data_IF_410219102498
#
_entry.id   IF_410219102498
#
_cell.length_a   1.000
_cell.length_b   1.000
_cell.length_c   1.000
_cell.angle_alpha   90.00
_cell.angle_beta   90.00
_cell.angle_gamma   90.00
#
_symmetry.space_group_name_H-M   'P 1'
#
loop_
_entity.id
_entity.type
_entity.pdbx_description
1 polymer ?
#
# COMPACT_ATOMS: atom_id res chain seq x y z
N UNK A 1 -34.33 26.00 16.41
CA UNK A 1 -34.57 26.12 15.34
C UNK A 1 -34.23 26.85 14.38
N UNK A 2 -32.83 26.83 14.37
CA UNK A 2 -32.55 26.95 12.49
C UNK A 2 -32.36 26.16 12.05
N UNK A 3 -33.20 25.40 10.98
CA UNK A 3 -33.37 24.22 10.11
C UNK A 3 -32.26 24.63 9.60
N UNK A 4 -30.94 23.58 8.60
CA UNK A 4 -30.39 23.84 7.85
C UNK A 4 -31.85 23.47 6.61
N UNK A 5 -31.59 24.50 5.77
CA UNK A 5 -33.26 24.28 4.70
C UNK A 5 -32.37 23.63 3.89
N UNK A 6 -32.54 22.24 3.48
CA UNK A 6 -32.07 21.55 2.56
C UNK A 6 -32.77 21.54 2.10
N UNK A 7 -32.98 21.47 -0.35
CA UNK A 7 -31.67 21.43 -0.57
C UNK A 7 -30.98 22.75 -0.05
N UNK A 8 -29.29 22.35 -0.42
CA UNK A 8 -28.61 23.58 0.28
C UNK A 8 -29.01 24.96 -0.73
N UNK A 9 -29.28 26.26 -0.50
CA UNK A 9 -29.52 27.17 -1.05
C UNK A 9 -28.38 28.68 -0.81
N UNK A 10 -28.26 29.45 -2.05
CA UNK A 10 -27.50 30.43 -1.37
C UNK A 10 -26.50 30.91 -2.58
N UNK A 11 -25.63 31.47 -2.39
CA UNK A 11 -23.96 31.85 -3.03
C UNK A 11 -23.25 31.12 -3.11
N UNK A 12 -23.01 29.73 -2.34
CA UNK A 12 -22.15 29.29 -1.97
C UNK A 12 -22.00 27.37 -2.22
N UNK A 13 -23.79 27.52 -2.76
CA UNK A 13 -24.20 26.82 -3.22
C UNK A 13 -23.65 26.00 -4.43
N UNK A 14 -22.99 26.64 -5.23
CA UNK A 14 -22.51 25.73 -6.46
C UNK A 14 -21.03 25.55 -6.26
N UNK A 15 -20.34 26.50 -5.35
CA UNK A 15 -19.00 25.86 -5.06
C UNK A 15 -18.45 24.80 -4.14
N UNK A 16 -19.82 24.35 -2.97
CA UNK A 16 -19.63 23.50 -2.61
C UNK A 16 -19.51 21.97 -3.56
N UNK A 17 -21.14 22.37 -4.07
CA UNK A 17 -21.01 21.50 -5.25
C UNK A 17 -20.45 20.51 -5.80
N UNK A 18 -19.50 21.53 -6.86
CA UNK A 18 -18.14 21.35 -7.37
C UNK A 18 -17.09 21.17 -6.42
N UNK A 19 -16.97 20.78 -5.11
CA UNK A 19 -15.82 20.20 -3.95
C UNK A 19 -16.32 18.90 -4.06
N UNK A 20 -17.74 19.00 -3.31
CA UNK A 20 -18.14 17.50 -2.77
C UNK A 20 -17.99 16.44 -4.42
N UNK A 21 -18.73 17.10 -5.42
CA UNK A 21 -18.20 16.38 -6.91
C UNK A 21 -16.97 15.86 -6.52
N UNK A 22 -15.70 17.08 -6.36
CA UNK A 22 -14.07 16.58 -6.99
C UNK A 22 -13.69 15.06 -5.86
N UNK A 23 -14.58 15.21 -4.71
CA UNK A 23 -14.25 13.78 -3.69
C UNK A 23 -14.99 12.41 -4.50
N UNK A 24 -16.03 12.82 -5.08
CA UNK A 24 -16.46 11.43 -5.81
C UNK A 24 -15.41 11.50 -6.76
N UNK A 25 -15.16 12.01 -7.72
CA UNK A 25 -14.31 11.71 -8.82
C UNK A 25 -13.02 11.11 -8.70
N UNK A 26 -12.57 12.02 -7.40
CA UNK A 26 -10.88 11.87 -6.90
C UNK A 26 -11.22 10.18 -6.28
N UNK A 27 -11.83 9.75 -5.90
CA UNK A 27 -12.19 8.86 -4.84
C UNK A 27 -12.28 7.43 -6.30
N UNK A 28 -13.17 7.99 -7.26
CA UNK A 28 -13.18 7.06 -8.39
C UNK A 28 -11.76 6.67 -9.19
N UNK A 29 -11.04 8.16 -9.46
CA UNK A 29 -10.20 7.98 -10.16
C UNK A 29 -9.14 6.80 -9.40
N UNK A 30 -8.99 7.16 -7.81
CA UNK A 30 -8.39 5.84 -7.20
C UNK A 30 -8.59 4.66 -7.25
N UNK A 31 -9.97 4.35 -7.06
CA UNK A 31 -10.54 3.13 -7.44
C UNK A 31 -10.07 2.33 -8.85
N UNK A 32 -9.84 3.41 -10.11
CA UNK A 32 -9.79 3.01 -11.87
C UNK A 32 -8.00 2.84 -11.29
N UNK A 33 -7.35 3.62 -11.08
CA UNK A 33 -5.74 3.43 -10.40
C UNK A 33 -5.83 1.87 -10.15
N UNK A 34 -6.03 1.81 -9.23
CA UNK A 34 -5.68 0.45 -8.35
C UNK A 34 -6.41 -0.88 -9.44
N UNK A 35 -7.44 -0.42 -10.36
CA UNK A 35 -8.01 -1.82 -11.21
C UNK A 35 -7.11 -1.43 -12.38
N UNK A 36 -6.61 -0.58 -13.09
CA UNK A 36 -5.49 -0.42 -13.82
C UNK A 36 -4.10 -1.10 -13.70
N UNK A 37 -4.19 -1.23 -12.41
CA UNK A 37 -2.35 -1.89 -11.54
C UNK A 37 -2.71 -3.36 -11.58
N UNK A 38 -3.91 -3.65 -10.98
CA UNK A 38 -4.22 -5.04 -11.45
C UNK A 38 -4.35 -5.50 -12.68
N UNK A 39 -4.41 -5.06 -14.23
CA UNK A 39 -4.73 -5.24 -15.55
C UNK A 39 -3.17 -5.13 -15.74
N UNK A 40 -2.82 -4.36 -16.01
CA UNK A 40 -1.49 -3.93 -16.29
C UNK A 40 -0.31 -5.32 -15.92
N UNK A 41 0.06 -5.59 -14.72
CA UNK A 41 1.12 -6.08 -14.28
C UNK A 41 0.55 -7.77 -14.40
N UNK A 42 1.28 -8.64 -14.57
CA UNK A 42 1.54 -10.18 -14.32
C UNK A 42 1.38 -10.32 -13.39
N UNK A 43 0.51 -9.26 -12.38
CA UNK A 43 1.00 -10.29 -11.03
C UNK A 43 0.61 -11.32 -10.36
N UNK A 44 1.07 -11.98 -9.24
CA UNK A 44 1.25 -12.62 -8.35
C UNK A 44 -0.04 -12.57 -7.53
N UNK A 45 -1.16 -13.74 -7.48
CA UNK A 45 -2.34 -13.51 -7.33
C UNK A 45 -2.31 -13.02 -6.00
N UNK A 46 -1.16 -12.75 -5.01
CA UNK A 46 -1.29 -11.81 -3.94
C UNK A 46 -1.72 -10.42 -4.04
N UNK A 47 -0.49 -9.59 -4.06
CA UNK A 47 -0.48 -8.01 -4.82
C UNK A 47 -2.18 -8.01 -5.69
N UNK A 48 -2.76 -8.65 -6.89
CA UNK A 48 -3.79 -8.61 -7.36
C UNK A 48 -4.92 -8.63 -6.48
N UNK A 49 -4.73 -9.15 -4.84
CA UNK A 49 -5.75 -9.33 -3.92
C UNK A 49 -6.04 -7.88 -3.25
N UNK A 50 -4.69 -7.50 -2.59
CA UNK A 50 -4.70 -6.05 -2.07
C UNK A 50 -5.06 -4.80 -2.81
N UNK A 51 -4.71 -5.13 -4.00
CA UNK A 51 -5.74 -3.73 -4.75
C UNK A 51 -7.07 -3.89 -5.13
N UNK A 52 -7.01 -5.42 -5.01
CA UNK A 52 -8.69 -5.20 -5.13
C UNK A 52 -9.69 -4.79 -4.01
N UNK A 53 -8.83 -5.28 -2.72
CA UNK A 53 -9.04 -4.62 -1.66
C UNK A 53 -9.34 -2.74 -1.58
N UNK A 54 -8.51 -2.23 -2.09
CA UNK A 54 -8.11 -0.66 -2.41
C UNK A 54 -9.39 -0.58 -2.96
N UNK A 55 -9.98 -1.11 -4.46
CA UNK A 55 -11.00 -0.98 -5.43
C UNK A 55 -12.36 -0.93 -4.76
N UNK A 56 -12.42 -1.88 -3.56
CA UNK A 56 -13.54 -1.67 -2.84
C UNK A 56 -14.03 -0.71 -2.05
N UNK A 57 -12.76 -0.72 -1.07
CA UNK A 57 -12.47 0.84 -0.10
C UNK A 57 -13.23 1.90 -1.29
N UNK A 58 -12.51 2.65 -1.85
CA UNK A 58 -12.34 4.01 -2.70
C UNK A 58 -13.72 3.90 -3.81
N UNK A 59 -14.50 2.77 -4.07
CA UNK A 59 -15.24 2.66 -4.85
C UNK A 59 -16.81 2.86 -3.78
N UNK A 60 -16.54 2.45 -2.56
CA UNK A 60 -17.54 2.31 -1.41
C UNK A 60 -17.40 3.79 -1.08
N UNK A 61 -16.75 4.66 -0.75
CA UNK A 61 -16.67 5.91 -0.67
C UNK A 61 -17.21 7.00 -1.68
N UNK A 62 -16.73 6.47 -3.02
CA UNK A 62 -17.09 7.51 -3.96
C UNK A 62 -18.83 7.36 -4.25
N UNK A 63 -19.50 6.14 -3.96
CA UNK A 63 -20.78 5.71 -3.67
C UNK A 63 -21.41 6.47 -2.91
N UNK A 64 -20.56 6.86 -1.80
CA UNK A 64 -21.82 7.30 -0.41
C UNK A 64 -21.42 8.88 -0.98
N UNK A 65 -20.54 9.41 -0.85
CA UNK A 65 -20.30 10.76 -1.27
C UNK A 65 -21.64 11.38 -2.71
N UNK A 66 -21.68 10.36 -3.74
CA UNK A 66 -22.76 10.51 -4.69
C UNK A 66 -24.12 10.82 -3.89
N UNK A 67 -24.42 9.49 -3.04
CA UNK A 67 -26.01 9.63 -2.23
C UNK A 67 -25.86 11.10 -1.29
N UNK A 68 -24.66 11.41 -0.95
CA UNK A 68 -24.55 12.91 0.03
C UNK A 68 -24.84 14.19 -1.07
N UNK A 69 -24.15 14.14 -1.98
CA UNK A 69 -24.78 15.23 -3.06
C UNK A 69 -25.73 15.16 -3.25
N UNK A 70 -26.69 13.88 -4.08
CA UNK A 70 -28.04 14.04 -3.95
C UNK A 70 -29.16 14.04 -2.86
N UNK A 71 -28.78 13.73 -1.32
CA UNK A 71 -29.21 13.85 -0.40
C UNK A 71 -29.16 15.41 -0.06
N UNK A 72 -28.37 16.03 -0.19
CA UNK A 72 -28.19 17.48 0.37
C UNK A 72 -28.38 18.44 -0.47
N UNK A 73 -28.45 18.33 -1.98
CA UNK A 73 -28.53 19.14 -2.82
C UNK A 73 -29.78 19.57 -3.93
N UNK A 74 -30.30 18.41 -3.60
CA UNK A 74 -31.72 18.25 -4.65
C UNK A 74 -32.61 17.47 -4.15
N UNK A 75 -32.81 17.37 -2.59
CA UNK A 75 -34.08 16.70 -1.97
C UNK A 75 -34.71 17.77 -0.97
N UNK A 76 -35.33 18.36 -1.32
CA UNK A 76 -36.30 18.73 -0.20
C UNK A 76 -36.98 18.54 1.02
N UNK A 77 -37.38 16.83 1.06
CA UNK A 77 -38.39 15.98 1.92
C UNK A 77 -37.03 15.71 2.53
N UNK A 78 -37.20 16.44 4.32
CA UNK A 78 -35.71 15.76 5.17
C UNK A 78 -35.92 14.20 5.59
N UNK A 79 -37.25 13.54 5.29
CA UNK A 79 -37.45 12.21 5.19
C UNK A 79 -36.64 11.23 3.94
N UNK A 80 -37.03 12.03 2.85
CA UNK A 80 -36.19 11.48 1.46
C UNK A 80 -34.91 11.67 1.68
N UNK A 81 -34.24 12.41 2.07
CA UNK A 81 -33.11 13.57 2.21
C UNK A 81 -32.37 11.86 3.13
N UNK A 82 -33.18 12.11 4.29
CA UNK A 82 -32.48 10.84 5.58
C UNK A 82 -32.16 9.67 4.24
N UNK A 83 -33.47 9.05 4.07
CA UNK A 83 -33.44 7.65 3.10
C UNK A 83 -32.31 7.42 2.07
N UNK A 84 -32.28 8.41 1.83
CA UNK A 84 -31.04 8.40 0.34
C UNK A 84 -29.70 8.58 1.35
N UNK A 85 -29.66 9.40 1.85
CA UNK A 85 -28.06 9.33 2.67
C UNK A 85 -27.84 7.76 3.44
N UNK A 86 -28.82 7.50 3.95
CA UNK A 86 -28.56 5.67 4.46
C UNK A 86 -28.15 4.97 3.62
N UNK A 87 -28.90 5.13 2.96
CA UNK A 87 -28.43 3.65 1.83
C UNK A 87 -27.27 4.27 1.29
N UNK A 88 -26.52 5.45 1.06
CA UNK A 88 -25.34 5.32 0.41
C UNK A 88 -24.35 5.07 1.83
N UNK A 89 -25.12 5.14 3.04
CA UNK A 89 -23.85 4.46 4.55
C UNK A 89 -24.15 3.20 4.37
N UNK A 90 -25.19 2.36 3.61
CA UNK A 90 -25.44 1.17 3.76
C UNK A 90 -24.50 0.26 2.51
N UNK A 91 -24.34 0.99 1.91
CA UNK A 91 -23.63 0.51 0.41
C UNK A 91 -22.16 0.82 0.52
N UNK A 92 -21.88 2.03 1.55
CA UNK A 92 -20.44 1.68 1.94
C UNK A 92 -20.00 0.93 2.97
N UNK A 93 -20.73 0.54 3.83
CA UNK A 93 -20.63 -0.27 4.79
C UNK A 93 -20.09 -1.70 3.68
N UNK A 94 -21.15 -2.51 2.91
CA UNK A 94 -20.91 -3.13 2.10
C UNK A 94 -19.57 -3.24 1.19
N UNK A 95 -19.22 -2.38 1.12
CA UNK A 95 -18.12 -2.30 0.22
C UNK A 95 -16.55 -2.30 1.06
N UNK A 96 -16.80 -1.84 2.20
CA UNK A 96 -15.77 -2.17 3.38
C UNK A 96 -15.65 -3.27 3.48
N UNK A 97 -16.71 -4.33 4.15
CA UNK A 97 -16.61 -5.54 4.07
C UNK A 97 -16.19 -6.25 3.18
N UNK A 98 -16.27 -6.17 2.16
CA UNK A 98 -15.60 -6.70 1.32
C UNK A 98 -14.08 -6.45 1.53
N UNK A 99 -13.50 -5.34 1.72
CA UNK A 99 -12.16 -4.52 1.66
C UNK A 99 -12.01 -5.54 3.07
N UNK A 100 -12.27 -5.85 3.93
CA UNK A 100 -11.96 -6.24 5.61
C UNK A 100 -11.72 -7.63 5.29
N UNK A 101 -12.55 -8.52 4.51
CA UNK A 101 -12.97 -9.73 3.89
C UNK A 101 -11.41 -9.74 2.97
N UNK A 102 -11.36 -9.43 2.28
CA UNK A 102 -9.99 -9.51 1.54
C UNK A 102 -8.52 -9.16 2.06
N UNK A 103 -8.52 -8.64 3.01
CA UNK A 103 -7.55 -8.08 4.21
C UNK A 103 -7.14 -9.69 4.69
N UNK A 104 -8.30 -9.63 5.57
CA UNK A 104 -8.37 -10.72 6.28
C UNK A 104 -8.63 -12.32 5.97
N UNK A 105 -8.80 -12.28 5.04
CA UNK A 105 -8.05 -13.82 3.57
C UNK A 105 -6.54 -13.60 3.76
N UNK A 106 -6.22 -12.70 3.65
CA UNK A 106 -4.74 -12.49 2.97
C UNK A 106 -3.87 -13.45 4.07
N UNK A 107 -4.33 -12.08 5.25
CA UNK A 107 -3.19 -12.04 6.83
C UNK A 107 -4.68 -12.30 8.02
N UNK A 108 -4.60 -13.57 8.92
CA UNK A 108 -4.76 -13.45 9.82
C UNK A 108 -4.26 -12.51 11.32
N UNK A 109 -5.17 -11.52 11.26
CA UNK A 109 -4.64 -10.72 12.47
C UNK A 109 -4.70 -11.06 13.78
N UNK A 110 -5.79 -11.84 13.48
CA UNK A 110 -6.40 -12.10 15.44
C UNK A 110 -6.65 -13.39 15.39
N UNK A 111 -7.69 -13.47 14.68
CA UNK A 111 -8.60 -14.84 14.11
C UNK A 111 -9.19 -14.40 12.62
N UNK A 112 -9.39 -15.80 12.67
CA UNK A 112 -9.60 -15.28 10.62
C UNK A 112 -10.84 -15.36 10.59
N UNK A 113 -11.37 -14.32 9.59
CA UNK A 113 -12.50 -13.36 9.53
C UNK A 113 -13.11 -13.27 10.75
N UNK A 114 -12.64 -12.40 12.01
CA UNK A 114 -13.32 -12.25 12.97
C UNK A 114 -13.57 -10.85 12.55
N UNK A 115 -13.68 -9.95 11.99
CA UNK A 115 -13.75 -8.26 11.73
C UNK A 115 -14.60 -8.77 10.70
N UNK A 116 -14.58 -9.41 9.82
CA UNK A 116 -15.57 -9.83 8.50
C UNK A 116 -16.60 -10.26 9.43
N UNK A 117 -17.07 -11.22 9.94
CA UNK A 117 -18.06 -11.29 10.77
C UNK A 117 -19.04 -10.46 11.70
N UNK A 118 -18.10 -9.60 12.56
CA UNK A 118 -18.47 -8.53 13.26
C UNK A 118 -19.26 -7.53 12.53
N UNK A 119 -18.82 -7.41 11.73
CA UNK A 119 -19.00 -5.82 10.46
C UNK A 119 -20.37 -6.76 9.86
N UNK A 120 -20.17 -7.89 9.47
CA UNK A 120 -21.37 -8.82 8.69
C UNK A 120 -22.25 -8.53 9.79
N UNK A 121 -22.91 -8.81 11.02
CA UNK A 121 -23.51 -9.01 11.96
C UNK A 121 -23.75 -7.38 11.56
N UNK A 122 -23.27 -6.34 11.76
CA UNK A 122 -23.94 -5.06 11.76
C UNK A 122 -24.13 -4.35 10.60
N UNK A 123 -24.20 -5.14 9.71
CA UNK A 123 -24.64 -4.24 8.05
C UNK A 123 -25.89 -5.05 8.61
N UNK A 124 -26.61 -6.28 8.70
CA UNK A 124 -27.86 -7.01 9.09
C UNK A 124 -28.49 -5.90 9.78
N UNK A 125 -27.58 -6.02 10.99
CA UNK A 125 -28.64 -4.87 11.97
C UNK A 125 -28.73 -3.70 11.55
N UNK A 126 -27.63 -2.86 10.78
CA UNK A 126 -27.66 -1.33 10.33
C UNK A 126 -29.29 -1.78 8.77
N UNK A 127 -29.21 -2.95 7.94
CA UNK A 127 -30.53 -3.11 7.20
C UNK A 127 -31.86 -3.28 7.76
N UNK A 128 -31.72 -3.98 9.00
CA UNK A 128 -32.90 -3.66 9.56
C UNK A 128 -33.49 -2.74 10.54
N UNK A 129 -32.47 -1.65 10.85
CA UNK A 129 -32.62 -0.64 11.74
C UNK A 129 -33.24 0.38 10.49
N UNK A 130 -33.05 -0.01 8.88
CA UNK A 130 -33.20 0.89 8.40
C UNK A 130 -35.04 1.35 8.12
N UNK A 131 -35.26 0.04 8.36
CA UNK A 131 -36.71 -0.23 7.90
C UNK A 131 -37.40 0.30 9.48
N UNK A 132 -37.13 0.39 10.70
CA UNK A 132 -37.66 0.95 11.71
C UNK A 132 -37.46 2.41 12.16
N UNK A 133 -36.24 3.24 12.64
CA UNK A 133 -35.98 4.10 13.12
C UNK A 133 -35.15 4.61 13.11
N UNK A 134 -34.34 5.77 12.35
CA UNK A 134 -33.70 6.95 11.90
C UNK A 134 -32.57 6.77 13.34
N UNK A 135 -33.00 6.71 14.28
CA UNK A 135 -32.19 7.17 15.71
C UNK A 135 -31.65 6.04 16.03
N UNK A 136 -31.56 4.82 15.61
CA UNK A 136 -31.20 3.70 15.86
C UNK A 136 -29.72 3.24 15.20
N UNK A 137 -29.94 4.06 13.61
CA UNK A 137 -28.73 3.57 12.84
C UNK A 137 -27.50 4.58 13.20
N UNK A 138 -27.87 6.11 13.86
CA UNK A 138 -26.53 6.37 13.84
C UNK A 138 -25.61 5.49 15.60
N UNK A 139 -26.23 4.76 16.26
CA UNK A 139 -25.73 4.40 17.42
C UNK A 139 -25.14 3.07 16.24
N UNK A 140 -25.94 2.17 15.34
CA UNK A 140 -25.10 1.28 14.58
C UNK A 140 -24.20 1.74 13.46
N UNK A 141 -24.24 2.92 12.86
CA UNK A 141 -23.19 3.59 12.32
C UNK A 141 -21.87 3.82 12.83
N UNK A 142 -21.81 4.42 14.01
CA UNK A 142 -20.93 4.67 15.17
C UNK A 142 -19.99 3.60 15.53
N UNK A 143 -20.81 2.34 15.75
CA UNK A 143 -20.42 1.04 16.10
C UNK A 143 -19.90 0.50 15.23
N UNK A 144 -20.08 0.10 13.75
CA UNK A 144 -19.22 -0.20 12.94
C UNK A 144 -18.31 0.51 12.64
N UNK A 145 -18.28 2.12 12.53
CA UNK A 145 -16.77 2.62 12.56
C UNK A 145 -15.57 2.27 13.73
N UNK A 146 -16.18 2.12 14.65
CA UNK A 146 -15.62 1.43 16.17
C UNK A 146 -14.43 0.15 15.52
N UNK A 147 -15.44 -0.47 14.94
CA UNK A 147 -14.68 -1.43 14.42
C UNK A 147 -13.49 -1.62 13.20
N UNK A 148 -14.04 -0.79 12.30
CA UNK A 148 -13.52 -0.50 11.37
C UNK A 148 -12.14 0.33 11.32
N UNK A 149 -12.37 1.35 12.40
CA UNK A 149 -11.04 1.87 12.88
C UNK A 149 -10.32 0.64 13.74
N UNK A 150 -10.51 0.36 14.37
CA UNK A 150 -9.66 -0.73 15.03
C UNK A 150 -9.14 -1.73 13.75
N UNK A 151 -9.82 -2.38 13.49
CA UNK A 151 -9.18 -2.97 11.92
C UNK A 151 -8.16 -2.57 11.28
N UNK A 152 -8.62 -1.46 10.79
CA UNK A 152 -7.66 -0.02 10.05
C UNK A 152 -6.10 -0.13 10.71
N UNK A 153 -6.57 0.25 12.25
CA UNK A 153 -5.43 0.62 12.84
C UNK A 153 -4.68 -0.87 13.27
N UNK A 154 -4.80 -1.53 13.06
CA UNK A 154 -4.30 -2.96 13.66
C UNK A 154 -4.03 -3.31 11.49
N UNK A 155 -4.14 -3.24 11.25
CA UNK A 155 -3.50 -3.21 9.77
C UNK A 155 -2.17 -2.42 9.50
N UNK A 156 -2.47 -0.73 10.23
CA UNK A 156 -1.28 -0.42 9.62
C UNK A 156 -0.63 -0.70 11.00
N UNK A 157 -0.14 -1.00 11.95
CA UNK A 157 0.59 -1.33 12.42
C UNK A 157 1.18 -2.43 12.09
N UNK A 158 0.31 -3.56 11.38
CA UNK A 158 0.69 -4.54 11.16
C UNK A 158 1.93 -4.62 10.07
N UNK A 159 1.34 -3.28 8.90
CA UNK A 159 1.99 -2.93 7.98
C UNK A 159 3.44 -2.35 8.05
N UNK A 160 3.50 -1.43 9.02
CA UNK A 160 4.84 -0.84 9.80
C UNK A 160 5.86 -1.58 10.53
N UNK A 161 5.17 -2.89 11.60
CA UNK A 161 5.94 -3.11 12.61
C UNK A 161 7.20 -4.02 12.18
N UNK A 162 6.92 -4.37 10.83
CA UNK A 162 8.10 -5.52 10.80
C UNK A 162 9.27 -5.81 9.38
N UNK A 163 8.51 -4.55 8.39
CA UNK A 163 8.95 -4.91 7.22
C UNK A 163 9.69 -3.39 6.44
N UNK A 164 8.95 -2.61 6.75
CA UNK A 164 9.20 -1.20 5.94
C UNK A 164 10.28 -0.04 6.82
N UNK A 165 10.26 -0.17 8.45
CA UNK A 165 10.96 0.21 9.23
C UNK A 165 12.07 0.10 8.99
N UNK A 166 12.69 -1.25 8.80
CA UNK A 166 14.22 -2.21 8.73
C UNK A 166 14.57 -1.95 7.30
N UNK A 167 14.37 -1.51 6.27
CA UNK A 167 14.32 -1.88 4.94
C UNK A 167 14.57 -0.50 4.97
N UNK A 168 14.03 0.54 5.40
CA UNK A 168 13.70 2.47 4.53
C UNK A 168 13.65 2.42 3.28
N UNK A 169 12.34 1.35 2.69
CA UNK A 169 11.60 1.57 1.61
C UNK A 169 10.83 2.80 1.28
N UNK A 170 11.48 4.01 0.63
CA UNK A 170 10.93 4.91 -0.12
C UNK A 170 10.35 5.76 0.83
N UNK A 171 11.29 6.15 1.94
CA UNK A 171 10.81 7.04 3.14
C UNK A 171 9.36 6.87 3.76
N UNK A 172 9.19 4.95 3.92
CA UNK A 172 7.50 5.10 4.24
C UNK A 172 6.66 6.09 5.74
N UNK A 173 7.94 5.86 6.50
CA UNK A 173 7.03 7.13 7.64
C UNK A 173 6.62 7.86 7.14
N UNK A 174 7.16 8.66 6.09
CA UNK A 174 7.59 10.29 5.81
C UNK A 174 5.47 10.07 5.12
N UNK A 175 5.39 8.72 4.52
CA UNK A 175 4.02 8.46 3.87
C UNK A 175 2.92 8.24 5.04
N UNK A 176 3.79 7.24 5.80
CA UNK A 176 2.89 7.27 7.27
C UNK A 176 2.40 8.42 7.74
N UNK A 177 3.34 9.77 8.14
CA UNK A 177 2.25 10.77 8.54
C UNK A 177 2.33 11.22 7.94
N UNK A 178 1.86 11.83 6.46
CA UNK A 178 1.27 12.21 5.65
C UNK A 178 -0.29 11.10 5.49
N UNK A 179 -0.31 10.47 5.96
CA UNK A 179 -1.12 9.68 5.91
C UNK A 179 -2.01 10.22 7.37
N UNK A 180 -1.54 10.06 8.46
CA UNK A 180 -1.83 10.24 9.68
C UNK A 180 -2.68 12.16 9.77
N UNK A 181 -1.58 12.64 9.32
CA UNK A 181 -1.95 14.28 8.74
C UNK A 181 -3.83 14.10 8.04
N UNK A 182 -3.65 13.42 7.24
CA UNK A 182 -4.29 13.16 6.22
C UNK A 182 -5.85 12.99 6.84
N UNK A 183 -5.61 11.99 7.93
CA UNK A 183 -7.16 11.50 8.92
C UNK A 183 -7.13 12.54 9.54
N UNK A 184 -6.49 13.69 10.32
CA UNK A 184 -6.77 14.60 11.43
C UNK A 184 -7.24 15.83 10.68
N UNK A 185 -7.11 16.06 9.29
CA UNK A 185 -7.68 16.90 8.26
C UNK A 185 -9.22 16.32 8.15
N UNK A 186 -8.80 15.24 7.46
CA UNK A 186 -10.78 14.88 7.37
C UNK A 186 -11.62 14.76 8.67
N UNK A 187 -10.90 14.23 9.61
CA UNK A 187 -11.94 14.09 11.14
C UNK A 187 -11.95 16.10 11.36
N UNK A 188 -11.07 16.59 11.40
CA UNK A 188 -11.08 18.13 11.57
C UNK A 188 -12.52 19.10 10.44
N UNK A 189 -12.06 18.88 9.55
CA UNK A 189 -13.32 19.21 8.46
C UNK A 189 -14.29 18.33 8.66
N UNK A 190 -14.61 17.05 8.70
CA UNK A 190 -15.77 16.59 9.15
C UNK A 190 -16.71 17.15 10.10
N UNK A 191 -15.85 17.95 11.12
CA UNK A 191 -16.41 18.66 12.51
C UNK A 191 -17.18 19.79 11.94
N UNK A 192 -16.27 20.09 10.67
CA UNK A 192 -16.33 21.58 10.28
C UNK A 192 -17.94 21.80 9.16
N UNK A 193 -18.10 20.22 8.78
CA UNK A 193 -19.22 19.97 8.15
C UNK A 193 -20.73 19.82 8.73
N UNK A 194 -20.41 19.47 9.86
CA UNK A 194 -21.21 19.17 10.95
C UNK A 194 -22.42 20.25 11.28
N UNK A 195 -23.81 20.41 10.67
CA UNK A 195 -24.84 20.67 10.80
C UNK A 195 -25.50 21.60 12.18
N UNK A 196 -24.80 21.19 13.59
CA UNK A 196 -24.52 22.33 14.24
C UNK A 196 -23.32 23.26 13.83
N UNK A 197 -22.15 23.27 13.99
CA UNK A 197 -21.44 24.25 13.47
C UNK A 197 -21.63 24.87 11.97
N UNK A 198 -22.19 25.11 11.39
CA UNK A 198 -22.57 25.04 9.93
C UNK A 198 -23.75 26.08 10.34
N UNK A 199 -25.11 25.31 11.63
CA UNK A 199 -26.07 26.46 12.10
C UNK A 199 -25.79 27.60 12.85
N UNK A 200 -24.73 27.59 13.09
CA UNK A 200 -23.70 28.66 14.02
C UNK A 200 -23.19 29.97 13.12
N UNK A 201 -21.95 29.17 12.14
CA UNK A 201 -21.10 29.81 11.54
C UNK A 201 -21.54 30.25 9.91
N UNK A 202 -22.63 29.38 9.76
CA UNK A 202 -22.89 29.60 8.36
C UNK A 202 -22.55 28.77 7.35
N UNK A 203 -22.47 28.86 5.76
CA UNK A 203 -22.00 27.89 4.85
C UNK A 203 -20.18 28.03 4.58
N UNK A 204 -20.05 29.59 5.04
CA UNK A 204 -18.38 29.20 5.03
C UNK A 204 -17.86 28.58 5.69
N UNK A 205 -18.36 27.92 6.83
CA UNK A 205 -17.81 27.09 7.57
C UNK A 205 -17.18 25.67 7.26
N UNK A 206 -18.57 25.42 6.12
CA UNK A 206 -18.88 23.79 5.54
C UNK A 206 -17.62 24.34 4.84
N UNK A 207 -17.81 25.37 3.58
CA UNK A 207 -16.59 25.46 2.64
C UNK A 207 -15.13 25.05 2.85
N UNK A 208 -14.65 25.79 4.22
CA UNK A 208 -13.71 25.60 4.55
C UNK A 208 -13.39 24.14 5.36
N UNK A 209 -14.15 23.56 5.31
CA UNK A 209 -14.24 22.17 6.11
C UNK A 209 -14.23 21.03 4.83
N UNK A 210 -14.92 21.02 3.71
CA UNK A 210 -14.66 20.71 2.65
C UNK A 210 -13.49 20.80 2.12
N UNK A 211 -12.99 21.55 2.00
CA UNK A 211 -11.42 22.21 1.66
C UNK A 211 -10.30 21.49 2.53
N UNK A 212 -10.61 21.35 3.61
CA UNK A 212 -9.39 20.48 4.92
C UNK A 212 -9.98 19.26 4.49
N UNK A 213 -11.19 18.70 4.19
CA UNK A 213 -11.39 16.89 3.76
C UNK A 213 -10.52 16.83 2.21
N UNK A 214 -10.67 17.61 1.47
CA UNK A 214 -10.66 17.14 0.04
C UNK A 214 -8.76 16.74 0.17
N UNK A 215 -7.72 18.19 0.86
CA UNK A 215 -6.83 17.96 1.30
C UNK A 215 -5.88 17.29 2.19
N UNK A 216 -6.71 16.62 2.71
CA UNK A 216 -6.76 14.99 3.90
C UNK A 216 -6.91 14.29 2.93
N UNK A 217 -7.50 13.73 1.72
CA UNK A 217 -7.93 12.26 1.07
C UNK A 217 -7.12 12.87 0.58
N UNK A 218 -5.87 13.54 -0.61
CA UNK A 218 -5.12 13.62 -1.48
C UNK A 218 -3.67 13.54 -0.56
N UNK A 219 -3.74 13.73 0.58
CA UNK A 219 -2.47 13.35 1.29
C UNK A 219 -2.89 11.45 1.44
N UNK A 220 -3.81 11.26 2.08
CA UNK A 220 -4.22 9.71 2.18
C UNK A 220 -3.80 8.72 0.61
N UNK A 221 -4.28 9.46 -0.32
CA UNK A 221 -4.70 9.19 -1.51
C UNK A 221 -2.79 8.73 -2.04
N UNK A 222 -2.13 9.68 -1.71
CA UNK A 222 -0.22 9.44 -1.84
C UNK A 222 0.26 8.47 -0.96
N UNK A 223 -0.58 7.94 0.00
CA UNK A 223 -0.18 6.96 1.14
C UNK A 223 -0.37 5.53 0.10
N UNK A 224 -1.77 5.15 -0.18
CA UNK A 224 -2.27 4.25 -0.45
C UNK A 224 -1.56 3.74 -1.88
N UNK A 225 -1.47 4.34 -3.04
CA UNK A 225 -0.42 4.84 -4.14
C UNK A 225 0.89 4.58 -3.82
N UNK A 226 1.25 4.76 -2.34
CA UNK A 226 3.39 4.49 -2.31
C UNK A 226 3.15 3.35 -1.46
N UNK A 227 2.22 2.51 -1.09
CA UNK A 227 2.23 1.45 -0.11
C UNK A 227 2.30 0.34 -1.02
N UNK A 228 3.64 -0.30 -0.74
CA UNK A 228 4.17 -1.78 -0.86
C UNK A 228 3.05 -2.67 -1.23
N UNK A 229 3.20 -3.54 -2.09
CA UNK A 229 2.48 -5.07 -1.90
C UNK A 229 2.65 -5.73 -1.02
N UNK A 230 1.74 -7.00 -0.38
CA UNK A 230 1.87 -7.92 0.45
C UNK A 230 3.20 -9.14 0.14
N UNK A 231 2.97 -8.71 -1.36
CA UNK A 231 4.63 -9.76 -2.18
C UNK A 231 5.91 -9.24 -1.59
N UNK A 232 6.35 -7.82 -1.05
CA UNK A 232 7.49 -7.20 -0.33
C UNK A 232 6.98 -8.16 0.90
N UNK A 233 6.44 -8.15 1.88
CA UNK A 233 6.66 -8.56 3.34
C UNK A 233 7.02 -10.68 3.38
N UNK A 234 6.58 -10.62 2.01
CA UNK A 234 6.94 -12.54 1.82
C UNK A 234 8.75 -12.22 1.25
N UNK A 235 9.39 -11.69 0.77
CA UNK A 235 10.81 -11.21 0.34
C UNK A 235 11.34 -12.27 0.22
N UNK A 236 11.70 -13.10 1.54
CA UNK A 236 12.76 -13.92 2.33
C UNK A 236 12.52 -15.56 1.37
N UNK A 237 11.34 -15.71 1.26
CA UNK A 237 11.02 -16.54 0.68
C UNK A 237 11.07 -16.79 -0.67
N UNK A 238 11.09 -15.78 -1.26
CA UNK A 238 11.15 -15.39 -2.91
C UNK A 238 12.81 -15.32 -3.26
N UNK A 239 13.81 -15.70 -2.51
CA UNK A 239 15.01 -15.52 -3.01
C UNK A 239 15.44 -17.03 -3.20
N UNK A 240 16.13 -17.03 -4.22
CA UNK A 240 16.77 -18.74 -3.89
C UNK A 240 18.35 -18.87 -3.73
N UNK A 241 19.00 -17.73 -4.67
CA UNK A 241 20.65 -17.63 -4.08
C UNK A 241 20.65 -16.18 -3.94
N UNK A 242 22.21 -15.88 -3.81
CA UNK A 242 22.31 -14.35 -3.66
C UNK A 242 24.32 -14.70 -4.13
N UNK A 243 24.39 -14.49 -4.80
CA UNK A 243 26.40 -14.25 -5.45
C UNK A 243 26.82 -12.86 -5.67
N UNK A 244 28.10 -13.12 -5.18
CA UNK A 244 29.16 -11.90 -4.93
C UNK A 244 30.69 -12.19 -6.25
N UNK A 245 30.33 -11.40 -7.19
CA UNK A 245 31.71 -11.53 -7.94
C UNK A 245 32.07 -10.50 -8.07
N UNK A 246 33.59 -10.86 -8.03
CA UNK A 246 34.51 -9.22 -8.28
C UNK A 246 34.40 -8.81 -9.65
N UNK A 247 34.78 -7.92 -10.09
CA UNK A 247 34.61 -7.23 -11.12
C UNK A 247 35.66 -7.80 -12.42
N UNK A 248 37.08 -8.37 -11.85
CA UNK A 248 37.33 -9.63 -13.04
C UNK A 248 36.64 -10.42 -13.58
N UNK A 249 35.88 -10.88 -13.27
CA UNK A 249 34.79 -11.96 -12.65
C UNK A 249 35.01 -12.96 -11.90
N UNK A 250 35.81 -13.24 -11.47
CA UNK A 250 35.89 -14.09 -10.05
C UNK A 250 35.07 -14.27 -9.64
N UNK A 251 34.29 -15.67 -8.97
CA UNK A 251 33.43 -15.46 -7.84
C UNK A 251 34.55 -15.33 -6.38
N UNK A 252 33.71 -14.66 -5.70
CA UNK A 252 33.74 -14.24 -4.13
C UNK A 252 32.98 -15.20 -2.97
N UNK A 253 31.53 -15.02 -3.34
CA UNK A 253 30.83 -15.78 -2.31
C UNK A 253 29.34 -16.12 -3.12
N UNK A 254 28.89 -17.05 -2.24
CA UNK A 254 27.41 -17.88 -2.70
C UNK A 254 27.08 -17.50 -1.36
N UNK A 255 25.45 -17.83 -1.62
CA UNK A 255 24.46 -18.22 -0.27
C UNK A 255 23.60 -18.86 -1.21
N UNK A 256 23.00 -19.79 -0.81
CA UNK A 256 21.90 -20.42 -1.20
C UNK A 256 20.94 -20.60 -0.01
N UNK A 257 19.46 -19.54 -0.20
CA UNK A 257 18.62 -19.88 1.14
C UNK A 257 17.27 -20.89 0.30
N UNK A 258 17.24 -21.91 -0.82
CA UNK A 258 16.53 -22.45 -0.42
C UNK A 258 17.46 -24.65 -1.47
N UNK A 259 17.47 -25.02 -0.29
CA UNK A 259 17.92 -26.59 -0.69
C UNK A 259 17.32 -27.03 -1.81
N UNK A 260 16.94 -27.12 -2.63
CA UNK A 260 15.84 -27.62 -3.54
C UNK A 260 16.37 -27.66 -4.78
N UNK A 261 17.74 -27.23 -5.26
CA UNK A 261 18.52 -27.34 -6.37
C UNK A 261 19.21 -28.48 -6.55
N UNK A 262 19.42 -29.38 -7.97
CA UNK A 262 20.52 -30.26 -8.14
C UNK A 262 21.73 -29.30 -8.15
N UNK A 263 22.96 -29.93 -7.89
CA UNK A 263 24.46 -29.39 -7.25
C UNK A 263 24.70 -29.22 -8.71
N UNK A 264 24.35 -27.90 -9.24
CA UNK A 264 24.72 -27.22 -10.50
C UNK A 264 26.19 -26.71 -10.26
N UNK A 265 27.51 -27.28 -10.45
CA UNK A 265 28.46 -26.80 -10.72
C UNK A 265 28.70 -25.12 -10.54
N UNK A 266 29.09 -24.66 -9.80
CA UNK A 266 29.76 -23.61 -9.37
C UNK A 266 30.43 -22.60 -9.84
N UNK A 267 31.31 -23.14 -10.98
CA UNK A 267 31.90 -23.08 -12.32
C UNK A 267 31.25 -22.60 -13.04
N UNK A 268 30.65 -23.64 -13.18
CA UNK A 268 29.02 -22.96 -14.78
C UNK A 268 27.62 -22.19 -14.55
N UNK A 269 28.50 -21.60 -12.89
CA UNK A 269 27.24 -21.17 -13.10
C UNK A 269 28.02 -19.83 -13.03
N UNK A 270 29.28 -19.26 -12.66
CA UNK A 270 30.53 -18.25 -12.48
C UNK A 270 30.18 -17.47 -13.66
N UNK A 271 30.73 -18.67 -14.78
CA UNK A 271 31.09 -18.81 -15.99
C UNK A 271 29.86 -17.99 -17.18
N UNK A 272 28.54 -18.64 -16.69
CA UNK A 272 27.25 -18.62 -17.71
C UNK A 272 27.23 -16.61 -16.94
N UNK A 273 27.14 -16.53 -15.40
CA UNK A 273 27.04 -15.25 -14.84
C UNK A 273 28.19 -14.07 -15.38
N UNK A 274 28.97 -14.35 -15.95
CA UNK A 274 30.64 -13.12 -16.48
C UNK A 274 29.90 -13.05 -17.65
N UNK A 275 29.62 -14.41 -18.79
CA UNK A 275 28.93 -14.18 -19.66
C UNK A 275 27.91 -13.13 -20.15
N UNK A 276 26.95 -13.21 -19.01
CA UNK A 276 25.48 -12.48 -18.79
C UNK A 276 26.07 -11.15 -18.75
N UNK A 277 27.28 -11.00 -17.77
CA UNK A 277 27.94 -9.48 -17.29
C UNK A 277 28.60 -9.32 -18.72
N UNK A 278 29.15 -9.74 -19.48
CA UNK A 278 30.19 -9.24 -20.30
C UNK A 278 29.13 -8.54 -21.43
N UNK A 279 28.11 -9.34 -21.63
CA UNK A 279 26.56 -8.95 -22.53
C UNK A 279 25.84 -8.14 -22.25
N UNK A 280 25.40 -7.79 -20.48
CA UNK A 280 24.94 -6.41 -20.19
C UNK A 280 25.73 -4.99 -20.34
N UNK A 281 27.70 -5.13 -20.04
CA UNK A 281 28.25 -4.43 -20.39
C UNK A 281 28.68 -3.50 -21.34
N UNK A 282 28.29 -4.70 -23.10
CA UNK A 282 28.31 -3.90 -23.52
C UNK A 282 26.82 -2.96 -24.82
N UNK A 283 26.41 -3.69 -23.89
CA UNK A 283 24.15 -3.59 -24.39
C UNK A 283 24.10 -2.37 -23.33
N UNK A 284 24.58 -1.99 -22.56
CA UNK A 284 23.83 -1.12 -21.58
C UNK A 284 24.51 -0.07 -20.87
N UNK A 285 23.94 1.07 -20.19
CA UNK A 285 25.48 2.17 -19.55
C UNK A 285 25.70 1.33 -18.26
N UNK A 286 26.75 1.51 -17.94
CA UNK A 286 27.30 0.45 -16.62
C UNK A 286 26.84 0.78 -15.13
N UNK A 287 26.14 1.58 -15.08
CA UNK A 287 25.98 1.95 -13.82
C UNK A 287 24.83 1.47 -13.03
N UNK A 288 23.88 0.70 -13.98
CA UNK A 288 22.42 0.11 -13.81
C UNK A 288 22.21 -0.70 -13.12
N UNK A 289 20.71 -0.78 -12.32
CA UNK A 289 19.97 -2.85 -11.99
C UNK A 289 19.84 -3.14 -13.29
N UNK A 290 20.30 -4.31 -13.36
CA UNK A 290 19.81 -5.03 -14.58
C UNK A 290 19.13 -6.32 -14.29
N UNK A 291 18.11 -6.06 -15.47
CA UNK A 291 16.90 -7.61 -15.01
C UNK A 291 16.69 -8.47 -15.99
N UNK A 292 17.13 -9.43 -15.78
CA UNK A 292 16.75 -10.70 -16.88
C UNK A 292 15.92 -11.66 -16.26
N UNK A 293 14.72 -11.75 -16.82
CA UNK A 293 13.39 -12.42 -16.48
C UNK A 293 13.47 -13.89 -17.68
N UNK A 294 13.07 -15.00 -16.92
CA UNK A 294 13.46 -16.07 -17.83
C UNK A 294 12.71 -17.35 -16.66
N UNK A 295 11.53 -17.44 -17.62
CA UNK A 295 10.30 -19.05 -16.95
C UNK A 295 10.15 -18.04 -15.56
N UNK A 296 10.15 -18.68 -14.31
CA UNK A 296 9.73 -18.73 -13.15
C UNK A 296 11.06 -18.05 -12.27
N UNK A 297 12.02 -17.84 -12.35
CA UNK A 297 13.52 -17.01 -12.42
C UNK A 297 13.76 -15.95 -12.81
N UNK A 298 14.49 -14.89 -11.86
CA UNK A 298 14.81 -13.51 -11.99
C UNK A 298 16.11 -13.68 -11.68
N UNK A 299 16.77 -13.07 -12.05
CA UNK A 299 18.17 -12.77 -12.48
C UNK A 299 18.21 -10.81 -11.79
N UNK A 300 18.40 -10.01 -10.60
CA UNK A 300 19.13 -8.82 -10.75
C UNK A 300 20.17 -8.89 -10.45
N UNK A 301 21.21 -8.42 -11.28
CA UNK A 301 22.15 -8.08 -11.03
C UNK A 301 22.53 -6.05 -10.62
N UNK A 302 23.44 -5.98 -9.41
CA UNK A 302 23.45 -4.76 -9.28
C UNK A 302 25.20 -4.08 -9.13
N UNK A 303 25.22 -3.62 -10.16
CA UNK A 303 26.89 -3.26 -9.74
C UNK A 303 27.42 -2.48 -8.96
N UNK A 304 28.27 -2.65 -8.48
CA UNK A 304 29.28 -2.14 -7.13
C UNK A 304 30.15 -1.83 -7.81
N UNK A 305 31.42 -0.80 -7.33
CA UNK A 305 32.46 -0.08 -7.56
C UNK A 305 33.73 -1.57 -7.58
N UNK A 306 33.83 -2.53 -6.95
CA UNK A 306 35.14 -3.37 -6.88
C UNK A 306 34.34 -4.99 -7.31
N UNK A 307 32.80 -4.89 -6.83
CA UNK A 307 32.09 -6.56 -7.40
C UNK A 307 30.89 -5.80 -8.01
N UNK A 308 30.35 -7.46 -8.48
CA UNK A 308 28.90 -7.14 -8.83
C UNK A 308 28.29 -8.33 -8.17
N UNK A 309 26.71 -7.97 -7.67
CA UNK A 309 25.98 -8.85 -6.57
C UNK A 309 24.88 -9.44 -7.23
N UNK A 310 25.03 -10.75 -7.39
CA UNK A 310 23.01 -11.09 -8.26
C UNK A 310 22.92 -11.61 -7.75
N UNK A 311 21.58 -11.50 -7.41
CA UNK A 311 20.33 -11.95 -6.59
C UNK A 311 19.19 -12.60 -7.50
N UNK A 312 19.21 -14.35 -7.53
CA UNK A 312 18.23 -15.26 -7.67
C UNK A 312 17.35 -15.01 -7.38
N UNK A 313 15.91 -14.42 -7.67
CA UNK A 313 14.41 -14.87 -7.51
C UNK A 313 13.64 -15.27 -8.20
N UNK A 314 12.42 -15.56 -7.68
CA UNK A 314 11.13 -16.08 -8.16
C UNK A 314 10.35 -14.40 -8.45
N UNK A 315 10.26 -13.69 -7.69
CA UNK A 315 9.77 -12.54 -8.37
C UNK A 315 10.63 -11.43 -7.75
N UNK A 316 10.04 -10.05 -8.70
CA UNK A 316 11.03 -8.87 -8.87
C UNK A 316 10.35 -7.68 -7.76
N UNK A 317 10.85 -7.81 -6.88
CA UNK A 317 10.51 -7.33 -5.54
C UNK A 317 10.99 -5.86 -5.69
N UNK A 318 10.90 -4.58 -5.10
CA UNK A 318 11.84 -3.83 -5.07
C UNK A 318 12.48 -3.90 -3.59
N UNK A 319 12.12 -4.25 -2.98
CA UNK A 319 12.84 -4.33 -1.74
C UNK A 319 14.28 -5.31 -1.98
N UNK A 320 13.91 -7.00 -2.56
CA UNK A 320 15.08 -7.23 -3.24
C UNK A 320 16.36 -6.39 -4.20
N UNK A 321 15.93 -5.65 -4.61
CA UNK A 321 16.84 -4.61 -5.21
C UNK A 321 17.77 -3.74 -4.54
N UNK A 322 17.11 -3.44 -3.06
CA UNK A 322 17.43 -2.64 -2.26
C UNK A 322 18.15 -3.23 -1.08
N UNK A 323 17.75 -4.73 -0.66
CA UNK A 323 18.95 -5.40 0.07
C UNK A 323 19.84 -5.85 -0.94
N UNK A 324 19.89 -6.17 -2.43
CA UNK A 324 21.15 -6.31 -2.92
C UNK A 324 21.98 -5.11 -3.24
N UNK A 325 21.96 -3.57 -3.35
CA UNK A 325 22.49 -2.91 -3.52
C UNK A 325 23.17 -2.72 -1.67
N UNK A 326 22.68 -2.59 -0.35
CA UNK A 326 22.57 -2.71 0.67
C UNK A 326 23.81 -3.45 0.92
N UNK A 327 23.62 -4.77 0.43
CA UNK A 327 24.90 -5.98 0.80
C UNK A 327 25.93 -5.70 0.35
N UNK A 328 25.71 -4.87 -1.25
CA UNK A 328 27.28 -4.79 -1.68
C UNK A 328 28.02 -3.73 -1.23
N UNK A 329 27.03 -2.30 -1.13
CA UNK A 329 27.95 -1.24 -0.20
C UNK A 329 28.32 -1.74 1.18
N UNK A 330 27.92 -2.23 1.70
CA UNK A 330 28.46 -2.97 3.05
C UNK A 330 29.67 -3.91 3.40
N UNK A 331 29.51 -4.81 1.99
CA UNK A 331 30.86 -5.79 1.69
C UNK A 331 32.28 -4.38 1.06
N UNK A 332 31.79 -3.81 0.12
CA UNK A 332 32.45 -2.77 -0.72
C UNK A 332 33.21 -1.71 1.05
N UNK A 333 32.35 -1.31 1.56
CA UNK A 333 32.85 -0.48 2.67
C UNK A 333 33.68 -1.23 3.66
N UNK A 334 33.53 -2.50 4.03
CA UNK A 334 34.63 -3.05 4.62
C UNK A 334 35.93 -3.65 3.97
N UNK A 335 35.87 -4.25 2.74
CA UNK A 335 36.56 -4.77 2.17
C UNK A 335 37.48 -3.86 1.32
N UNK A 336 36.77 -2.49 0.64
CA UNK A 336 37.62 -1.84 -0.23
C UNK A 336 39.03 -2.09 -0.53
N UNK A 337 39.82 -2.10 0.85
CA UNK A 337 41.13 -2.12 0.43
C UNK A 337 41.42 -3.23 0.02
N UNK A 338 41.15 -4.47 0.13
CA UNK A 338 41.39 -5.66 -0.19
C UNK A 338 40.57 -5.81 -1.51
N UNK A 339 39.65 -5.41 -2.27
CA UNK A 339 39.15 -5.79 -3.28
C UNK A 339 39.68 -4.85 -4.22
N UNK A 340 40.48 -3.78 -3.85
CA UNK A 340 41.45 -3.36 -4.95
C UNK A 340 42.46 -3.86 -5.78
N UNK A 341 43.18 -4.31 -4.36
CA UNK A 341 44.41 -5.19 -5.69
C UNK A 341 44.53 -6.74 -4.60
N UNK A 342 43.15 -7.60 -4.85
CA UNK A 342 42.93 -8.63 -4.50
C UNK A 342 43.65 -9.58 -5.47
N UNK A 343 44.50 -10.63 -4.07
CA UNK A 343 45.17 -11.32 -5.00
C UNK A 343 44.61 -13.14 -4.86
N UNK A 344 42.97 -13.38 -4.78
CA UNK A 344 42.77 -14.56 -4.97
C UNK A 344 41.97 -15.26 -3.94
N UNK A 345 42.76 -14.71 -2.51
CA UNK A 345 42.46 -15.16 -1.72
C UNK A 345 40.90 -15.46 -1.31
N UNK A 346 40.44 -16.17 -1.46
CA UNK A 346 38.84 -16.12 -0.50
C UNK A 346 38.70 -15.96 1.35
N UNK A 347 39.67 -16.60 1.45
CA UNK A 347 39.40 -17.31 2.75
C UNK A 347 39.72 -15.73 3.83
N UNK A 348 39.98 -14.31 3.21
CA UNK A 348 39.37 -13.19 3.49
C UNK A 348 38.09 -12.93 3.72
N UNK A 349 37.39 -13.11 2.66
CA UNK A 349 35.76 -13.16 2.60
C UNK A 349 34.82 -13.79 3.56
N UNK A 350 35.50 -14.80 4.68
CA UNK A 350 34.89 -15.37 5.63
C UNK A 350 33.63 -15.07 6.61
N UNK A 351 34.13 -13.38 6.60
CA UNK A 351 32.69 -12.61 7.36
C UNK A 351 31.80 -12.67 6.72
N UNK A 352 31.98 -12.45 5.11
CA UNK A 352 30.53 -12.04 4.64
C UNK A 352 29.32 -12.69 4.52
N UNK A 353 29.29 -14.25 5.23
CA UNK A 353 28.44 -14.64 5.69
C UNK A 353 27.87 -14.46 6.67
N UNK A 354 28.18 -13.19 7.52
CA UNK A 354 27.64 -12.57 8.82
C UNK A 354 27.22 -11.69 8.33
N UNK A 355 27.38 -10.74 7.22
CA UNK A 355 26.88 -9.62 6.48
C UNK A 355 25.68 -10.15 5.94
N UNK A 356 25.49 -10.74 5.32
CA UNK A 356 24.56 -12.02 4.55
C UNK A 356 22.96 -12.34 5.70
N UNK A 357 23.87 -13.31 6.38
CA UNK A 357 22.51 -12.83 7.87
C UNK A 357 22.15 -11.85 8.29
N UNK A 358 22.64 -10.95 8.65
CA UNK A 358 21.99 -9.61 8.80
C UNK A 358 21.41 -8.72 8.14
N UNK A 359 21.39 -8.79 6.66
CA UNK A 359 20.91 -8.41 5.83
C UNK A 359 19.65 -9.33 5.28
N UNK A 360 19.94 -9.99 5.23
CA UNK A 360 18.88 -11.29 4.61
C UNK A 360 18.14 -12.43 5.10
N UNK A 361 18.15 -11.82 7.44
CA UNK A 361 17.64 -12.32 8.02
C UNK A 361 16.74 -11.67 8.80
#
# INVERSE_FOLDING_TARGET
MILNEFPIKGSLKEPLLVLESLFVFFLLELAVIFWMRIRSEKISELKSSQEKGYIWLFLGYSIMWFFIIVGDYYVDSIHLRNFILNLGYLIQMIFLINFVRIMEKYKVFIRKYLFTKICLVLILISFLAFFIDSYYRLFILLSFWIFFIGFFTIYLIDLGSKFYIKIDLRGFKLELLKFCIGIILIAVGSTLTMSLLVGIFGLGIRFIGDILQLFGLILISFFFITIPSYNEYNWQDKIISVFIMHKSGLFIYKKSFREKGSPIDESVITGTLTTIKMMLEKVSDIDSISIIKKKEKILIFQPGRFIYGVLICEEELESLKILLSKFINKIETIYSNILEDWDRNLNVFTPIEGIAKEIFY
#
